data_IF_268797618744
#
_entry.id   IF_268797618744
#
_cell.length_a   1.000
_cell.length_b   1.000
_cell.length_c   1.000
_cell.angle_alpha   90.00
_cell.angle_beta   90.00
_cell.angle_gamma   90.00
#
_symmetry.space_group_name_H-M   'P 1'
#
loop_
_entity.id
_entity.type
_entity.pdbx_description
1 polymer ?
#
# COMPACT_ATOMS: atom_id res chain seq x y z
N UNK A 1 3.35 -21.24 -13.71
CA UNK A 1 4.29 -20.53 -13.67
C UNK A 1 3.40 -19.34 -13.52
N UNK A 2 3.34 -18.22 -13.11
CA UNK A 2 2.59 -16.91 -12.95
C UNK A 2 1.60 -16.45 -14.30
N UNK A 3 0.90 -16.31 -14.57
CA UNK A 3 -0.10 -16.42 -15.33
C UNK A 3 -0.46 -14.66 -15.58
N UNK A 4 -0.55 -13.55 -15.91
CA UNK A 4 -0.77 -12.37 -15.82
C UNK A 4 -1.97 -11.92 -17.27
N UNK A 5 -3.27 -11.16 -16.63
CA UNK A 5 -3.99 -10.75 -17.58
C UNK A 5 -4.45 -8.97 -17.11
N UNK A 6 -4.28 -8.41 -18.36
CA UNK A 6 -5.30 -7.49 -18.19
C UNK A 6 -6.38 -6.91 -18.89
N UNK A 7 -7.07 -5.68 -18.46
CA UNK A 7 -8.27 -5.23 -19.03
C UNK A 7 -8.10 -3.80 -18.46
N UNK A 8 -8.65 -3.03 -19.79
CA UNK A 8 -8.74 -1.26 -19.99
C UNK A 8 -10.19 -1.50 -19.78
N UNK A 9 -10.27 -0.36 -19.09
CA UNK A 9 -11.88 0.51 -18.56
C UNK A 9 -11.67 1.99 -19.08
N UNK A 10 -12.35 2.57 -20.04
CA UNK A 10 -11.95 3.97 -21.01
C UNK A 10 -13.19 4.44 -21.09
N UNK A 11 -13.77 5.47 -21.27
CA UNK A 11 -14.51 5.82 -22.52
C UNK A 11 -13.16 6.31 -23.52
N UNK A 12 -13.73 6.19 -24.63
CA UNK A 12 -12.57 6.10 -25.56
C UNK A 12 -12.50 7.50 -26.00
N UNK A 13 -13.93 8.54 -26.15
CA UNK A 13 -14.20 8.53 -26.97
C UNK A 13 -13.86 10.28 -26.54
N UNK A 14 -13.56 11.02 -26.99
CA UNK A 14 -12.92 13.02 -26.85
C UNK A 14 -13.78 13.78 -27.37
N UNK A 15 -14.41 14.73 -26.89
CA UNK A 15 -14.86 16.11 -27.72
C UNK A 15 -13.99 16.81 -28.42
N UNK A 16 -14.24 17.78 -29.43
CA UNK A 16 -13.72 18.27 -30.12
C UNK A 16 -12.81 18.83 -29.92
N UNK A 17 -10.77 19.54 -29.77
CA UNK A 17 -10.25 19.78 -29.21
C UNK A 17 -10.07 19.21 -27.47
N UNK A 18 -10.88 17.93 -27.69
CA UNK A 18 -10.63 17.28 -25.91
C UNK A 18 -9.07 16.58 -26.12
N UNK A 19 -8.27 16.71 -25.02
CA UNK A 19 -6.99 16.54 -24.89
C UNK A 19 -6.45 15.25 -23.97
N UNK A 20 -7.15 14.99 -22.82
CA UNK A 20 -6.82 14.17 -21.50
C UNK A 20 -8.08 13.29 -21.73
N UNK A 21 -7.41 11.55 -21.62
CA UNK A 21 -7.79 10.18 -21.43
C UNK A 21 -7.19 9.60 -20.12
N UNK A 22 -8.75 9.13 -19.67
CA UNK A 22 -8.81 8.46 -18.65
C UNK A 22 -8.77 6.99 -18.72
N UNK A 23 -7.87 6.01 -17.93
CA UNK A 23 -8.75 5.02 -18.09
C UNK A 23 -8.10 3.95 -16.27
N UNK A 24 -8.93 2.87 -16.51
CA UNK A 24 -8.58 2.05 -15.13
C UNK A 24 -7.80 0.65 -16.20
N UNK A 25 -6.42 0.79 -15.87
CA UNK A 25 -6.38 -0.56 -16.40
C UNK A 25 -5.83 -1.99 -14.81
N UNK A 26 -6.94 -2.89 -15.12
CA UNK A 26 -7.02 -4.17 -14.10
C UNK A 26 -5.90 -5.00 -14.52
N UNK A 27 -4.97 -5.02 -13.96
CA UNK A 27 -3.97 -6.84 -13.78
C UNK A 27 -4.57 -7.36 -12.73
N UNK A 28 -4.45 -9.05 -13.04
CA UNK A 28 -4.66 -9.89 -12.40
C UNK A 28 -3.51 -10.86 -12.29
N UNK A 29 -3.50 -11.45 -11.68
CA UNK A 29 -2.03 -12.51 -11.32
C UNK A 29 -2.77 -13.70 -10.84
N UNK A 30 -2.31 -14.89 -11.63
CA UNK A 30 -3.21 -16.26 -11.00
C UNK A 30 -1.88 -17.04 -10.78
N UNK A 31 -1.50 -17.89 -10.06
CA UNK A 31 -0.55 -19.31 -10.05
C UNK A 31 0.83 -18.17 -9.68
N UNK A 32 1.11 -17.58 -9.03
CA UNK A 32 2.27 -16.52 -9.02
C UNK A 32 3.27 -17.63 -7.96
N UNK A 33 2.35 -18.59 -6.95
CA UNK A 33 3.41 -19.66 -6.57
C UNK A 33 3.78 -19.07 -4.64
N UNK A 34 4.91 -19.65 -4.57
CA UNK A 34 5.36 -18.83 -3.32
C UNK A 34 6.63 -18.74 -3.05
N UNK A 35 6.78 -17.05 -2.67
CA UNK A 35 7.80 -16.62 -1.99
C UNK A 35 9.43 -17.46 -2.24
N UNK A 36 9.96 -16.98 -2.42
CA UNK A 36 11.81 -17.71 -2.69
C UNK A 36 11.50 -18.96 -3.26
N UNK A 37 10.75 -19.58 -3.90
CA UNK A 37 10.31 -21.02 -4.68
C UNK A 37 9.71 -20.89 -6.18
N UNK A 38 9.92 -19.95 -6.54
CA UNK A 38 9.48 -19.49 -8.38
C UNK A 38 10.73 -19.42 -9.17
N UNK A 39 11.93 -19.25 -8.52
CA UNK A 39 13.14 -19.68 -9.50
C UNK A 39 13.51 -18.38 -9.54
N UNK A 40 12.41 -17.07 -9.08
CA UNK A 40 12.98 -15.38 -9.36
C UNK A 40 14.42 -14.79 -8.36
N UNK A 41 14.83 -15.66 -7.74
CA UNK A 41 15.82 -14.99 -6.42
C UNK A 41 15.26 -15.84 -5.32
N UNK A 42 15.65 -15.96 -4.21
CA UNK A 42 15.23 -16.15 -2.68
C UNK A 42 14.68 -14.79 -2.40
N UNK A 43 13.36 -15.23 -1.44
CA UNK A 43 12.76 -14.68 -0.62
C UNK A 43 13.48 -14.42 0.77
N UNK A 44 13.29 -13.10 1.50
CA UNK A 44 13.57 -12.41 2.66
C UNK A 44 13.04 -11.63 3.35
N UNK A 45 12.35 -12.24 4.81
CA UNK A 45 11.17 -11.69 5.64
C UNK A 45 12.17 -11.24 7.03
N UNK A 46 11.57 -9.60 7.11
CA UNK A 46 12.60 -9.38 8.42
C UNK A 46 11.04 -8.71 9.79
N UNK A 47 11.12 -9.36 10.49
CA UNK A 47 9.96 -9.10 11.88
C UNK A 47 10.46 -8.40 12.34
N UNK A 48 10.00 -7.14 12.51
CA UNK A 48 10.38 -5.67 13.17
C UNK A 48 9.56 -5.49 13.94
N UNK A 49 9.98 -5.46 15.79
CA UNK A 49 8.67 -5.31 16.65
C UNK A 49 10.31 -4.35 17.64
N UNK A 50 8.91 -3.22 17.94
CA UNK A 50 8.90 -2.30 18.82
C UNK A 50 9.70 -2.82 20.54
N UNK A 51 10.42 -2.19 20.85
CA UNK A 51 10.64 -3.13 21.93
C UNK A 51 11.05 -1.52 23.07
N UNK A 52 10.58 -0.34 22.31
CA UNK A 52 10.46 1.02 23.36
C UNK A 52 9.92 0.93 24.87
N UNK A 53 10.13 1.45 25.82
CA UNK A 53 9.49 1.40 26.70
C UNK A 53 7.86 1.85 27.08
N UNK A 54 7.24 2.46 25.73
CA UNK A 54 6.09 2.11 25.98
C UNK A 54 5.30 1.73 25.71
N UNK A 55 5.66 0.18 25.21
CA UNK A 55 5.26 -1.20 24.96
C UNK A 55 4.32 -1.87 26.40
N UNK A 56 4.91 -1.40 27.71
CA UNK A 56 4.35 -1.86 28.56
C UNK A 56 4.54 -3.37 28.84
N UNK A 57 3.85 -4.13 29.89
CA UNK A 57 4.24 -5.92 29.82
C UNK A 57 2.69 -6.39 28.80
N UNK A 58 1.64 -6.11 28.94
CA UNK A 58 0.73 -6.08 27.95
C UNK A 58 0.95 -5.92 26.50
N UNK A 59 1.10 -5.01 26.07
CA UNK A 59 1.36 -4.83 24.49
C UNK A 59 2.53 -6.15 24.27
N UNK A 60 3.78 -5.84 24.98
CA UNK A 60 4.73 -6.46 24.79
C UNK A 60 4.56 -7.81 25.17
N UNK A 61 4.11 -8.58 25.47
CA UNK A 61 3.28 -9.65 25.35
C UNK A 61 2.78 -10.22 24.65
N UNK A 62 1.78 -9.49 24.05
CA UNK A 62 1.03 -9.87 23.03
C UNK A 62 2.02 -9.33 21.08
N UNK A 63 2.89 -8.37 21.41
CA UNK A 63 3.74 -8.11 20.48
C UNK A 63 4.72 -9.65 19.83
N UNK A 64 5.22 -10.05 21.63
CA UNK A 64 6.18 -11.74 21.26
C UNK A 64 4.90 -12.85 21.00
N UNK A 65 3.68 -12.46 21.08
CA UNK A 65 2.80 -14.03 20.56
C UNK A 65 2.57 -13.72 19.20
N UNK A 66 2.06 -12.24 19.10
CA UNK A 66 2.22 -12.22 17.32
C UNK A 66 3.18 -12.18 16.04
N UNK A 67 4.75 -12.15 17.33
CA UNK A 67 5.82 -11.92 16.35
C UNK A 67 6.09 -13.82 15.93
N UNK A 68 5.81 -14.35 17.24
CA UNK A 68 6.11 -15.91 16.97
C UNK A 68 5.15 -15.99 16.08
N UNK A 69 3.76 -16.01 15.92
CA UNK A 69 2.54 -16.38 14.92
C UNK A 69 3.49 -16.25 13.76
N UNK A 70 3.38 -14.70 13.33
CA UNK A 70 4.71 -14.45 12.08
C UNK A 70 5.25 -15.37 11.75
N UNK A 71 6.17 -15.06 12.57
CA UNK A 71 7.45 -16.55 12.72
C UNK A 71 6.72 -17.54 12.09
N UNK A 72 5.74 -18.32 12.49
CA UNK A 72 5.48 -19.79 12.31
C UNK A 72 4.63 -19.68 10.55
N UNK A 73 4.52 -18.50 10.44
CA UNK A 73 3.85 -18.62 8.49
C UNK A 73 4.93 -18.68 7.71
N UNK A 74 6.45 -18.32 8.46
CA UNK A 74 7.44 -18.12 7.00
C UNK A 74 7.67 -19.15 6.67
N UNK A 75 8.00 -19.38 5.52
CA UNK A 75 7.74 -21.02 4.76
C UNK A 75 9.94 -21.49 5.04
N UNK A 76 9.59 -22.67 4.95
CA UNK A 76 10.92 -23.14 5.39
C UNK A 76 11.80 -22.75 4.12
N UNK A 77 12.72 -22.87 4.22
CA UNK A 77 14.33 -22.34 3.16
C UNK A 77 14.05 -20.54 3.13
N UNK A 78 13.32 -20.00 3.43
CA UNK A 78 13.10 -18.70 3.01
C UNK A 78 13.70 -17.76 4.21
N UNK A 79 14.89 -17.06 3.46
CA UNK A 79 15.80 -16.29 4.36
C UNK A 79 15.06 -15.33 5.92
N UNK A 80 15.18 -15.19 6.88
CA UNK A 80 14.87 -14.24 7.40
C UNK A 80 15.84 -13.87 9.02
N UNK A 81 15.37 -12.41 9.33
CA UNK A 81 15.65 -12.10 10.74
C UNK A 81 14.76 -11.63 11.84
N UNK A 82 15.23 -11.25 12.64
CA UNK A 82 14.36 -10.74 13.65
C UNK A 82 15.25 -9.24 14.44
N UNK A 83 14.48 -8.36 14.37
CA UNK A 83 15.30 -7.16 14.75
C UNK A 83 14.40 -6.92 15.57
N UNK A 84 14.66 -6.14 16.78
CA UNK A 84 14.19 -5.01 18.15
C UNK A 84 14.65 -3.95 18.09
N UNK A 85 13.50 -2.76 18.25
CA UNK A 85 13.35 -1.53 17.75
C UNK A 85 13.79 -1.12 19.13
N UNK A 86 14.26 0.28 19.22
CA UNK A 86 14.10 1.12 20.01
C UNK A 86 14.74 2.44 19.91
N UNK A 87 15.47 3.09 20.72
CA UNK A 87 16.09 4.27 20.37
C UNK A 87 17.33 3.84 19.12
N UNK A 88 17.65 2.75 19.18
CA UNK A 88 18.03 2.18 18.23
C UNK A 88 17.58 0.75 17.73
N UNK A 89 18.22 -0.02 16.58
CA UNK A 89 17.79 -1.36 16.06
C UNK A 89 18.67 -2.34 16.25
N UNK A 90 18.34 -3.56 17.13
CA UNK A 90 19.06 -4.53 17.16
C UNK A 90 18.94 -5.66 16.67
N UNK A 91 19.54 -6.49 15.96
CA UNK A 91 19.54 -7.79 15.42
C UNK A 91 19.38 -8.66 16.64
N UNK A 92 18.00 -9.40 16.44
CA UNK A 92 17.98 -10.55 17.40
C UNK A 92 18.03 -11.98 17.48
N UNK A 93 17.70 -11.88 16.46
CA UNK A 93 17.98 -13.24 15.71
C UNK A 93 18.45 -13.16 13.88
N UNK A 94 19.09 -13.74 13.31
CA UNK A 94 20.00 -14.95 13.87
C UNK A 94 21.25 -14.05 14.93
N UNK A 95 21.98 -14.89 15.86
CA UNK A 95 23.01 -14.41 16.85
C UNK A 95 24.29 -14.70 16.10
N UNK A 96 24.42 -12.97 15.32
CA UNK A 96 25.75 -13.34 14.61
C UNK A 96 26.88 -12.71 15.29
N UNK A 97 28.28 -12.40 15.03
CA UNK A 97 29.23 -11.78 14.88
C UNK A 97 29.90 -11.27 13.99
N UNK A 98 29.82 -12.41 13.07
CA UNK A 98 30.31 -11.78 11.56
C UNK A 98 29.58 -12.82 10.44
N UNK A 99 29.74 -13.05 9.40
CA UNK A 99 28.71 -13.40 8.59
C UNK A 99 27.45 -12.88 7.39
N UNK A 100 26.69 -13.56 7.37
CA UNK A 100 25.21 -13.22 6.93
C UNK A 100 24.26 -12.66 8.14
N UNK A 101 23.77 -11.37 8.32
CA UNK A 101 22.75 -11.26 9.15
C UNK A 101 21.33 -11.95 8.83
N UNK A 102 21.07 -13.14 7.99
CA UNK A 102 19.57 -13.71 7.74
C UNK A 102 20.21 -14.96 7.87
N UNK A 103 18.81 -15.96 8.31
CA UNK A 103 19.70 -17.30 8.16
C UNK A 103 18.55 -17.36 7.82
N UNK A 104 18.11 -18.92 7.06
CA UNK A 104 17.24 -19.68 6.49
C UNK A 104 16.57 -20.25 7.66
N UNK A 105 15.14 -20.05 7.14
CA UNK A 105 13.87 -21.01 8.15
C UNK A 105 13.96 -22.80 7.91
N UNK A 106 13.76 -22.91 8.89
CA UNK A 106 13.52 -24.50 9.44
C UNK A 106 13.07 -24.58 11.02
N UNK A 107 13.01 -26.00 11.26
CA UNK A 107 12.42 -26.24 12.22
C UNK A 107 13.34 -25.49 13.63
N UNK A 108 14.53 -25.77 13.20
CA UNK A 108 16.18 -25.37 14.72
C UNK A 108 15.37 -23.99 14.91
N UNK A 109 16.04 -22.97 13.50
CA UNK A 109 16.25 -21.70 13.60
C UNK A 109 14.58 -20.87 14.14
N UNK A 110 13.64 -21.85 13.48
CA UNK A 110 12.30 -21.40 14.05
C UNK A 110 12.30 -21.56 15.57
N UNK A 111 12.46 -22.33 16.31
CA UNK A 111 12.42 -22.69 17.86
C UNK A 111 13.58 -21.47 18.27
N UNK A 112 14.64 -21.34 17.96
CA UNK A 112 15.73 -20.60 17.88
C UNK A 112 15.34 -19.05 18.46
N UNK A 113 14.73 -18.54 17.01
CA UNK A 113 13.85 -17.11 16.76
C UNK A 113 12.85 -17.06 17.44
N UNK A 114 11.84 -17.60 17.96
CA UNK A 114 10.85 -17.43 18.87
C UNK A 114 11.22 -17.43 20.51
N UNK A 115 12.44 -18.23 20.61
CA UNK A 115 12.99 -18.05 22.34
C UNK A 115 13.64 -16.69 22.06
N UNK A 116 14.60 -16.30 20.85
CA UNK A 116 14.49 -14.45 20.85
C UNK A 116 13.81 -14.07 20.97
N UNK A 117 12.79 -13.70 20.19
CA UNK A 117 11.34 -12.99 20.74
C UNK A 117 11.10 -13.30 22.09
N UNK A 118 10.74 -14.60 22.78
CA UNK A 118 10.53 -14.55 23.91
C UNK A 118 11.06 -13.15 24.99
N UNK A 119 12.36 -13.06 24.93
CA UNK A 119 13.50 -12.35 25.81
C UNK A 119 13.22 -10.50 25.47
N UNK A 120 12.57 -10.41 24.45
CA UNK A 120 12.17 -8.62 24.49
C UNK A 120 11.85 -7.94 25.85
N UNK A 121 12.34 -7.03 26.09
CA UNK A 121 11.77 -6.18 27.01
C UNK A 121 11.77 -4.80 26.67
N UNK A 122 11.08 -4.06 27.02
CA UNK A 122 10.64 -3.14 26.70
C UNK A 122 11.52 -1.68 27.38
N UNK A 123 12.34 -1.11 26.98
CA UNK A 123 13.20 -0.14 27.19
C UNK A 123 13.26 0.98 25.93
N UNK A 124 14.11 2.00 26.24
CA UNK A 124 14.62 3.21 25.18
C UNK A 124 13.53 3.84 24.93
N UNK A 125 14.14 4.60 23.96
CA UNK A 125 13.10 5.12 23.09
C UNK A 125 12.51 4.68 22.04
N UNK A 126 11.91 5.54 20.97
CA UNK A 126 11.70 4.91 19.52
C UNK A 126 12.45 6.11 18.54
N UNK A 127 13.72 5.39 17.54
CA UNK A 127 13.74 5.89 16.59
C UNK A 127 13.61 4.79 15.34
N UNK A 128 12.28 5.40 14.16
CA UNK A 128 12.37 4.21 13.28
C UNK A 128 13.18 3.91 12.32
N UNK A 129 13.92 5.51 11.60
CA UNK A 129 15.13 5.16 10.81
C UNK A 129 15.88 4.63 10.75
N UNK A 130 16.07 3.77 12.55
CA UNK A 130 17.32 2.79 12.74
C UNK A 130 17.39 2.04 12.35
N UNK A 131 15.51 1.12 12.41
CA UNK A 131 15.09 -0.02 12.08
C UNK A 131 15.01 -0.48 10.61
N UNK A 132 14.61 0.46 9.92
CA UNK A 132 14.70 0.63 8.38
C UNK A 132 16.05 0.77 8.13
N UNK A 133 17.27 1.16 8.68
CA UNK A 133 18.29 1.45 7.76
C UNK A 133 19.05 0.11 8.44
N UNK A 134 18.87 -0.50 9.46
CA UNK A 134 18.70 -1.93 9.89
C UNK A 134 18.19 -2.76 9.05
N UNK A 135 17.17 -2.99 8.39
CA UNK A 135 16.86 -4.06 7.59
C UNK A 135 17.57 -3.66 6.45
N UNK A 136 17.40 -3.16 5.71
CA UNK A 136 18.48 -2.69 4.47
C UNK A 136 19.61 -3.38 4.40
N UNK A 137 20.59 -2.79 5.81
CA UNK A 137 21.74 -3.64 5.90
C UNK A 137 21.79 -5.45 5.85
N UNK A 138 20.76 -5.84 6.88
CA UNK A 138 20.45 -7.32 7.06
C UNK A 138 20.43 -7.78 5.56
N UNK A 139 19.62 -7.44 4.64
CA UNK A 139 19.02 -7.68 3.29
C UNK A 139 20.14 -7.80 2.57
N UNK A 140 20.95 -6.40 2.45
CA UNK A 140 22.52 -6.79 2.06
C UNK A 140 23.73 -7.57 2.18
N UNK A 141 23.06 -8.13 3.04
CA UNK A 141 24.21 -9.11 3.61
C UNK A 141 24.26 -10.39 2.93
N UNK A 142 23.05 -10.38 2.44
CA UNK A 142 22.70 -12.04 1.46
C UNK A 142 22.22 -11.26 -0.13
N UNK A 143 23.01 -11.48 -0.68
CA UNK A 143 22.97 -11.12 -2.10
C UNK A 143 21.61 -11.70 -2.81
N UNK A 144 21.84 -13.14 -3.00
CA UNK A 144 20.66 -13.63 -3.57
C UNK A 144 19.47 -13.51 -3.21
N UNK A 145 19.07 -13.00 -2.16
CA UNK A 145 17.77 -12.15 -2.00
C UNK A 145 17.64 -11.28 -2.32
N UNK A 146 16.72 -11.49 -3.49
CA UNK A 146 16.06 -10.41 -4.23
C UNK A 146 14.82 -9.89 -4.03
N UNK A 147 13.61 -10.98 -3.41
CA UNK A 147 12.60 -9.98 -2.89
C UNK A 147 12.81 -10.28 -1.04
N UNK A 148 12.46 -9.12 -1.17
CA UNK A 148 12.96 -8.69 0.24
C UNK A 148 11.28 -7.57 1.27
N UNK A 149 10.99 -8.35 2.17
CA UNK A 149 10.51 -7.83 2.74
C UNK A 149 10.15 -7.26 4.49
N UNK A 150 9.73 -6.65 4.68
CA UNK A 150 9.87 -6.15 6.24
C UNK A 150 8.24 -6.03 6.92
N UNK A 151 8.00 -6.71 8.06
CA UNK A 151 6.37 -6.58 9.00
C UNK A 151 7.30 -5.59 10.21
N UNK A 152 6.73 -4.57 9.87
CA UNK A 152 6.77 -3.71 11.54
C UNK A 152 5.81 -2.86 12.31
N UNK A 153 6.26 -3.24 13.33
CA UNK A 153 5.44 -3.10 14.73
C UNK A 153 5.66 -1.37 15.18
N UNK A 154 5.14 -1.01 15.59
CA UNK A 154 5.16 0.54 16.80
C UNK A 154 3.90 0.77 17.18
N UNK A 155 4.19 1.13 18.56
CA UNK A 155 3.29 1.71 19.70
C UNK A 155 3.67 2.76 19.94
N UNK A 156 4.42 3.93 19.78
CA UNK A 156 4.86 4.75 19.65
C UNK A 156 5.16 6.14 19.00
N UNK A 157 4.95 7.26 19.08
CA UNK A 157 5.69 8.46 18.42
C UNK A 157 7.18 8.10 18.30
N UNK A 158 7.38 8.51 16.63
CA UNK A 158 8.95 8.54 16.91
C UNK A 158 9.76 9.52 16.98
N UNK A 159 10.60 9.60 17.77
CA UNK A 159 10.97 10.95 18.92
C UNK A 159 12.38 10.91 18.14
N UNK A 160 12.45 11.14 16.91
CA UNK A 160 13.98 11.09 16.39
C UNK A 160 13.84 12.78 15.39
N UNK A 161 15.10 12.97 15.20
CA UNK A 161 15.15 14.56 14.58
C UNK A 161 14.65 14.38 13.28
N UNK A 162 13.74 15.99 12.76
CA UNK A 162 13.68 15.86 11.90
C UNK A 162 14.45 15.54 10.27
N UNK A 163 13.76 14.67 9.65
CA UNK A 163 14.31 14.95 8.33
C UNK A 163 14.97 12.90 8.33
N UNK A 164 15.11 12.83 9.36
CA UNK A 164 15.91 11.25 9.76
C UNK A 164 15.17 10.10 9.21
N UNK A 165 14.04 10.50 8.94
CA UNK A 165 12.75 9.07 8.88
C UNK A 165 12.56 9.10 7.51
N UNK A 166 13.16 10.19 6.79
CA UNK A 166 13.12 10.57 5.08
C UNK A 166 13.68 10.12 4.37
N UNK A 167 15.16 10.35 4.96
CA UNK A 167 16.57 10.24 4.71
C UNK A 167 16.38 8.42 4.83
N UNK A 168 15.89 7.78 5.65
CA UNK A 168 15.97 6.30 5.50
C UNK A 168 15.01 5.50 4.84
N UNK A 169 13.52 6.29 4.63
CA UNK A 169 12.93 5.80 3.79
C UNK A 169 13.06 5.98 2.32
N UNK A 170 13.85 6.97 2.19
CA UNK A 170 14.86 6.98 0.81
C UNK A 170 15.86 6.28 0.34
N UNK A 171 16.46 5.60 1.82
CA UNK A 171 17.38 4.34 1.12
C UNK A 171 16.81 3.15 1.00
N UNK A 172 15.79 2.91 1.78
CA UNK A 172 14.85 2.01 1.62
C UNK A 172 13.97 1.47 0.49
N UNK A 173 13.39 3.17 -0.12
CA UNK A 173 12.91 3.26 -1.44
C UNK A 173 13.29 2.48 -2.71
N UNK A 174 12.92 1.13 -3.36
CA UNK A 174 12.61 0.47 -4.05
C UNK A 174 13.67 -0.54 -4.02
N UNK A 175 14.31 -0.31 -2.53
CA UNK A 175 14.93 -1.94 -2.08
C UNK A 175 14.21 -2.96 -1.24
N UNK A 176 13.17 -2.67 -0.38
CA UNK A 176 12.63 -3.55 -0.18
C UNK A 176 10.84 -3.55 0.04
N UNK A 177 10.35 -4.00 0.79
CA UNK A 177 8.76 -3.66 0.95
C UNK A 177 8.54 -3.54 2.41
N UNK A 178 7.66 -2.78 2.80
CA UNK A 178 7.27 -3.07 4.11
C UNK A 178 6.15 -2.34 4.68
N UNK A 179 5.32 -3.79 4.97
CA UNK A 179 3.81 -3.82 5.59
C UNK A 179 4.21 -3.23 7.44
N UNK A 180 3.48 -2.10 7.36
CA UNK A 180 3.41 -1.36 8.94
C UNK A 180 2.45 -1.92 9.90
N UNK A 181 2.09 -1.69 11.23
CA UNK A 181 1.16 -1.74 12.15
C UNK A 181 1.33 -1.28 13.01
N UNK A 182 0.40 -0.16 13.65
CA UNK A 182 0.55 0.67 15.00
C UNK A 182 -0.49 -0.03 16.10
N UNK A 183 0.24 -0.07 17.31
CA UNK A 183 -0.48 -0.84 18.28
C UNK A 183 -0.74 0.14 19.31
N UNK A 184 -2.53 0.11 19.85
CA UNK A 184 -2.97 0.91 20.90
C UNK A 184 -3.27 2.82 19.75
N UNK A 185 -2.95 3.71 20.63
CA UNK A 185 -3.27 4.85 19.88
C UNK A 185 -2.02 5.93 20.39
N UNK A 186 -0.95 5.33 20.51
CA UNK A 186 0.44 6.69 20.83
C UNK A 186 1.39 6.52 19.89
N UNK A 187 0.95 6.47 18.61
CA UNK A 187 1.45 6.59 17.46
C UNK A 187 1.39 7.67 16.47
N UNK A 188 1.98 8.05 15.35
CA UNK A 188 1.09 8.97 14.58
C UNK A 188 1.11 8.23 13.26
N UNK A 189 -0.16 8.07 12.63
CA UNK A 189 -0.94 7.51 11.20
C UNK A 189 -0.55 7.94 10.12
N UNK A 190 0.13 9.44 10.33
CA UNK A 190 1.02 10.01 8.83
C UNK A 190 1.81 9.54 8.76
N UNK A 191 2.70 9.25 10.14
CA UNK A 191 4.22 9.26 9.69
C UNK A 191 4.48 7.88 9.30
N UNK A 192 3.89 6.69 9.93
CA UNK A 192 3.95 5.41 9.61
C UNK A 192 3.63 4.78 8.53
N UNK A 193 2.42 5.84 7.71
CA UNK A 193 1.60 5.76 6.35
C UNK A 193 2.84 5.83 5.75
N UNK A 194 3.43 7.12 5.36
CA UNK A 194 4.66 7.33 4.74
C UNK A 194 5.67 6.22 4.48
N UNK A 195 6.62 5.41 5.37
CA UNK A 195 7.21 4.54 5.63
C UNK A 195 5.73 3.66 4.65
N UNK A 196 4.64 2.98 4.64
CA UNK A 196 4.03 1.79 3.82
C UNK A 196 4.01 2.69 2.46
N UNK A 197 3.54 3.48 1.90
CA UNK A 197 3.32 4.03 0.80
C UNK A 197 5.03 4.28 0.14
N UNK A 198 5.61 4.89 0.63
CA UNK A 198 6.91 4.62 -0.31
C UNK A 198 7.46 3.04 0.17
N UNK A 199 7.59 2.31 0.51
CA UNK A 199 7.56 0.75 0.85
C UNK A 199 6.36 0.08 0.21
N UNK A 200 5.58 0.53 -1.10
CA UNK A 200 4.53 -0.41 -1.06
C UNK A 200 4.02 -1.13 -0.18
N UNK A 201 3.81 -0.58 0.67
CA UNK A 201 2.94 -1.78 1.66
C UNK A 201 1.85 -0.87 2.20
N UNK A 202 1.44 -1.45 3.56
CA UNK A 202 0.40 -0.91 4.01
C UNK A 202 0.36 -0.63 5.36
N UNK A 203 -0.49 -0.39 5.97
CA UNK A 203 -0.45 0.61 7.44
C UNK A 203 -2.25 0.28 8.09
N UNK A 204 -1.85 -0.24 9.07
CA UNK A 204 -3.46 -0.33 10.17
C UNK A 204 -3.30 -0.12 11.11
N UNK A 205 -4.04 0.24 12.35
CA UNK A 205 -4.32 0.26 13.35
C UNK A 205 -5.19 -0.92 14.33
N UNK A 206 -3.65 -1.77 15.40
CA UNK A 206 -4.21 -2.91 16.41
C UNK A 206 -4.68 -2.13 17.44
N UNK A 207 -5.90 -2.06 17.85
CA UNK A 207 -6.65 -1.05 18.43
C UNK A 207 -6.44 -1.39 20.00
N UNK A 208 -6.37 -3.31 19.87
CA UNK A 208 -6.24 -4.04 20.92
C UNK A 208 -5.18 -5.05 20.71
N UNK A 209 -4.58 -5.15 22.07
CA UNK A 209 -3.93 -6.52 22.39
C UNK A 209 -3.98 -7.23 21.60
N UNK A 210 -5.33 -8.37 22.03
CA UNK A 210 -6.15 -9.05 21.60
C UNK A 210 -5.75 -9.86 19.86
N UNK A 211 -5.93 -8.42 19.66
CA UNK A 211 -6.01 -8.46 17.67
C UNK A 211 -4.80 -8.72 16.64
N UNK A 212 -3.49 -8.99 17.85
CA UNK A 212 -1.92 -8.21 17.16
C UNK A 212 -1.69 -9.87 16.64
N UNK A 213 -2.49 -10.97 16.91
CA UNK A 213 -1.81 -12.27 16.68
C UNK A 213 -2.32 -12.88 15.10
N UNK A 214 -3.81 -12.03 14.96
CA UNK A 214 -4.27 -12.59 13.72
C UNK A 214 -3.50 -11.56 12.86
N UNK A 215 -3.81 -10.53 13.12
CA UNK A 215 -2.66 -9.51 11.99
C UNK A 215 -1.92 -9.89 11.21
N UNK A 216 -0.52 -10.09 12.31
CA UNK A 216 0.65 -10.66 11.96
C UNK A 216 0.41 -11.67 11.00
N UNK A 217 -0.31 -12.44 11.26
CA UNK A 217 -0.56 -14.22 10.79
C UNK A 217 -0.67 -13.32 9.51
N UNK A 218 -1.56 -12.89 9.13
CA UNK A 218 -2.67 -12.47 7.76
C UNK A 218 -1.50 -11.52 7.46
N UNK A 219 -1.15 -10.76 7.26
CA UNK A 219 0.54 -10.03 6.69
C UNK A 219 1.84 -10.90 6.33
N UNK A 220 2.11 -12.14 6.70
CA UNK A 220 2.82 -12.86 6.80
C UNK A 220 2.35 -14.00 5.55
N UNK A 221 1.68 -14.27 5.94
CA UNK A 221 0.99 -15.38 5.06
C UNK A 221 1.00 -14.43 3.60
N UNK A 222 0.09 -13.25 3.41
CA UNK A 222 0.23 -12.55 2.48
C UNK A 222 1.67 -12.25 2.07
N UNK A 223 2.48 -12.11 2.66
CA UNK A 223 4.10 -12.29 1.97
C UNK A 223 4.99 -13.52 1.50
N UNK A 224 4.26 -14.20 2.12
CA UNK A 224 5.13 -15.72 1.61
C UNK A 224 4.14 -16.46 0.27
N UNK A 225 2.68 -15.74 0.21
CA UNK A 225 1.55 -16.05 -1.37
C UNK A 225 2.27 -15.13 -2.23
N UNK A 226 3.16 -14.25 -2.32
CA UNK A 226 4.42 -13.16 -3.38
C UNK A 226 5.03 -14.30 -3.97
N UNK A 227 4.76 -15.29 -4.84
CA UNK A 227 5.84 -16.40 -5.61
C UNK A 227 6.44 -15.11 -6.96
N UNK A 228 6.16 -13.59 -7.30
CA UNK A 228 6.70 -12.99 -8.09
C UNK A 228 7.58 -12.23 -7.46
N UNK A 229 8.54 -12.27 -7.47
CA UNK A 229 9.64 -11.32 -7.10
C UNK A 229 9.88 -9.62 -6.96
N UNK A 230 9.76 -9.15 -8.07
CA UNK A 230 9.35 -7.74 -8.66
C UNK A 230 8.26 -7.94 -9.94
N UNK A 231 7.56 -6.96 -10.05
CA UNK A 231 7.35 -6.42 -11.37
C UNK A 231 6.76 -4.82 -11.39
N UNK A 232 6.94 -4.47 -12.72
CA UNK A 232 6.89 -3.07 -13.12
C UNK A 232 5.99 -2.90 -13.97
N UNK A 233 5.08 -1.68 -13.62
CA UNK A 233 4.13 -1.13 -14.04
C UNK A 233 4.78 -0.53 -15.72
N UNK A 234 4.59 -1.16 -17.07
CA UNK A 234 5.38 -0.24 -17.67
C UNK A 234 4.73 0.52 -18.55
N UNK A 235 4.76 2.03 -18.56
CA UNK A 235 3.48 2.81 -19.50
C UNK A 235 4.70 3.48 -20.95
N UNK A 236 4.00 2.83 -21.82
CA UNK A 236 4.52 3.56 -23.29
C UNK A 236 3.61 4.64 -23.63
N UNK A 237 3.75 5.77 -24.24
CA UNK A 237 3.12 7.12 -24.89
C UNK A 237 3.87 7.54 -26.02
N UNK A 238 2.89 7.86 -27.34
CA UNK A 238 3.46 8.13 -28.24
C UNK A 238 4.01 9.82 -28.58
N UNK A 239 4.83 10.04 -29.20
CA UNK A 239 5.71 11.34 -29.01
C UNK A 239 4.47 12.79 -28.85
N UNK A 240 5.12 13.71 -28.05
CA UNK A 240 4.32 14.48 -27.58
C UNK A 240 2.76 14.48 -26.69
N UNK A 241 3.06 13.11 -26.35
CA UNK A 241 1.97 12.72 -25.27
C UNK A 241 2.83 12.86 -23.52
N UNK A 242 1.79 13.13 -22.51
CA UNK A 242 2.08 13.25 -21.47
C UNK A 242 1.74 12.36 -20.46
N UNK A 243 2.19 11.67 -19.86
CA UNK A 243 1.63 11.01 -18.46
C UNK A 243 1.23 11.94 -17.58
N UNK A 244 0.04 12.05 -17.54
CA UNK A 244 -0.47 13.16 -16.05
C UNK A 244 -0.09 12.63 -14.83
N UNK A 245 -0.83 11.26 -14.47
CA UNK A 245 -0.97 10.27 -13.24
C UNK A 245 -0.86 8.80 -13.47
N UNK A 246 -0.14 8.49 -12.83
CA UNK A 246 -0.31 6.97 -12.52
C UNK A 246 -0.97 6.33 -11.34
N UNK A 247 -2.07 5.99 -10.46
CA UNK A 247 -2.34 6.01 -9.52
C UNK A 247 -2.47 4.27 -9.42
N UNK A 248 -2.15 3.78 -8.33
CA UNK A 248 -3.04 2.09 -7.64
C UNK A 248 -4.01 2.66 -7.00
N UNK A 249 -5.28 2.45 -7.84
CA UNK A 249 -6.61 2.35 -7.12
C UNK A 249 -7.52 1.46 -6.16
N UNK A 250 -6.94 0.07 -6.52
CA UNK A 250 -7.35 -1.06 -5.86
C UNK A 250 -5.69 -2.07 -5.62
N UNK A 251 -5.81 -2.65 -4.49
CA UNK A 251 -6.88 -2.73 -3.42
C UNK A 251 -6.60 -1.40 -2.38
N UNK A 252 -5.70 -0.77 -2.45
CA UNK A 252 -5.30 0.51 -1.59
C UNK A 252 -5.07 1.72 -2.73
N UNK A 253 -5.26 2.93 -2.29
CA UNK A 253 -4.90 4.37 -2.95
C UNK A 253 -3.34 4.16 -3.06
N UNK A 254 -2.47 4.33 -4.07
CA UNK A 254 -1.17 4.68 -3.76
C UNK A 254 -0.76 5.54 -5.00
N UNK A 255 -0.14 6.57 -4.76
CA UNK A 255 0.42 7.60 -6.44
C UNK A 255 1.57 7.25 -6.19
N UNK A 256 1.83 7.03 -7.68
CA UNK A 256 3.02 6.31 -8.51
C UNK A 256 3.70 7.62 -9.44
N UNK A 257 2.99 8.69 -9.23
CA UNK A 257 3.05 9.33 -10.50
C UNK A 257 4.85 9.83 -10.60
N UNK A 258 5.45 10.48 -9.34
CA UNK A 258 6.81 10.00 -8.94
C UNK A 258 7.64 9.44 -8.80
N UNK A 259 7.06 8.18 -9.53
CA UNK A 259 8.02 7.10 -9.01
C UNK A 259 8.59 6.18 -10.11
N UNK A 260 8.12 6.95 -11.61
CA UNK A 260 8.36 6.71 -12.68
C UNK A 260 9.72 6.93 -13.05
N UNK A 261 10.81 5.48 -13.53
CA UNK A 261 11.71 5.59 -14.02
C UNK A 261 12.48 5.46 -15.31
N UNK A 262 12.85 6.18 -16.05
CA UNK A 262 12.57 6.17 -17.36
C UNK A 262 13.36 5.00 -18.27
N UNK A 263 12.95 4.52 -19.10
CA UNK A 263 13.13 3.45 -20.08
C UNK A 263 14.17 3.84 -21.22
N UNK A 264 13.22 4.54 -21.95
CA UNK A 264 13.62 4.96 -22.97
C UNK A 264 12.56 7.00 -22.96
N UNK A 265 13.22 7.31 -24.17
CA UNK A 265 11.90 8.75 -24.32
C UNK A 265 10.63 8.86 -23.94
N UNK A 266 10.01 7.25 -24.37
CA UNK A 266 8.80 7.27 -24.79
C UNK A 266 7.86 5.98 -23.39
N UNK A 267 8.72 5.79 -23.11
CA UNK A 267 8.72 4.65 -21.78
C UNK A 267 9.08 4.83 -20.29
N UNK A 268 8.24 4.78 -19.66
CA UNK A 268 8.46 4.92 -18.26
C UNK A 268 7.68 3.57 -17.20
N UNK A 269 8.99 3.14 -16.42
CA UNK A 269 8.44 2.09 -15.62
C UNK A 269 7.69 2.35 -14.23
N UNK A 270 6.93 2.39 -13.62
CA UNK A 270 6.03 2.50 -12.51
C UNK A 270 6.51 1.00 -11.40
N UNK A 271 6.94 1.16 -9.99
CA UNK A 271 7.37 0.01 -9.45
C UNK A 271 6.03 -0.11 -8.83
N UNK A 272 5.75 -1.87 -8.98
CA UNK A 272 4.76 -2.56 -8.35
C UNK A 272 5.13 -3.54 -7.32
N UNK A 273 6.27 -4.03 -7.02
CA UNK A 273 6.75 -4.63 -6.05
C UNK A 273 6.53 -6.52 -6.26
N UNK A 274 6.25 -6.87 -5.61
CA UNK A 274 5.98 -8.18 -5.64
C UNK A 274 4.34 -8.68 -5.82
N UNK A 275 4.41 -9.98 -6.29
CA UNK A 275 3.13 -10.05 -6.53
C UNK A 275 2.53 -11.79 -6.23
N UNK A 276 1.73 -11.67 -5.44
CA UNK A 276 0.57 -12.80 -5.20
C UNK A 276 -0.49 -13.32 -6.28
N UNK A 277 -1.38 -14.16 -5.84
CA UNK A 277 -2.40 -14.33 -6.46
C UNK A 277 -3.71 -13.47 -6.22
N UNK A 278 -3.37 -12.78 -7.00
CA UNK A 278 -4.14 -10.81 -6.61
C UNK A 278 -4.19 -10.14 -8.29
N UNK A 279 -5.27 -9.10 -8.05
CA UNK A 279 -5.77 -8.54 -8.69
C UNK A 279 -5.45 -7.11 -8.22
N UNK A 280 -4.59 -5.73 -9.32
CA UNK A 280 -4.94 -4.38 -8.75
C UNK A 280 -5.24 -3.93 -9.92
N UNK A 281 -5.95 -2.73 -9.58
CA UNK A 281 -6.38 -1.72 -10.28
C UNK A 281 -5.40 -0.46 -10.57
N UNK A 282 -5.28 0.24 -11.92
CA UNK A 282 -4.50 1.38 -12.04
C UNK A 282 -5.40 2.33 -12.63
N UNK A 283 -5.45 3.77 -11.81
CA UNK A 283 -6.01 4.28 -12.90
C UNK A 283 -4.54 5.72 -13.66
N UNK A 284 -4.63 5.28 -14.77
CA UNK A 284 -3.92 6.29 -15.61
C UNK A 284 -4.05 7.66 -16.50
N UNK A 285 -3.96 8.52 -16.16
CA UNK A 285 -4.04 9.59 -17.04
C UNK A 285 -3.33 10.37 -17.91
N UNK A 286 -3.95 10.32 -19.24
CA UNK A 286 -2.40 10.74 -20.58
C UNK A 286 -3.22 12.03 -21.23
N UNK A 287 -2.49 13.22 -21.08
CA UNK A 287 -2.88 14.08 -22.16
C UNK A 287 -2.08 13.61 -23.49
N UNK A 288 -3.04 13.63 -24.68
CA UNK A 288 -2.16 14.06 -26.05
C UNK A 288 -2.56 15.02 -27.00
N UNK A 289 -1.76 15.17 -27.62
CA UNK A 289 -2.62 16.51 -28.77
C UNK A 289 -3.90 16.04 -29.49
N UNK A 290 -4.85 17.11 -29.64
CA UNK A 290 -6.15 16.80 -29.92
C UNK A 290 -6.00 16.97 -31.42
N UNK A 291 -6.79 15.79 -32.00
CA UNK A 291 -6.68 15.69 -33.26
C UNK A 291 -7.90 16.08 -34.32
N UNK A 292 -8.54 15.85 -35.14
CA UNK A 292 -9.77 16.12 -36.08
C UNK A 292 -10.75 14.70 -35.70
N UNK A 293 -12.02 15.65 -35.96
CA UNK A 293 -12.91 14.43 -35.22
C UNK A 293 -13.04 12.97 -36.63
N UNK A 294 -12.66 12.07 -35.57
CA UNK A 294 -12.91 10.42 -36.53
C UNK A 294 -11.85 10.46 -36.57
N UNK A 295 -10.66 10.69 -36.29
CA UNK A 295 -9.20 10.53 -36.10
C UNK A 295 -9.13 9.46 -34.41
N UNK A 296 -8.38 8.45 -34.71
CA UNK A 296 -8.07 7.64 -33.51
C UNK A 296 -6.52 7.64 -33.54
N UNK A 297 -6.03 7.60 -32.45
CA UNK A 297 -4.68 7.45 -31.20
C UNK A 297 -4.78 6.46 -30.61
N UNK A 298 -3.66 5.58 -30.53
CA UNK A 298 -3.24 5.35 -29.20
C UNK A 298 -2.71 6.32 -28.16
N UNK A 299 -3.31 6.31 -27.12
CA UNK A 299 -2.63 7.31 -26.26
C UNK A 299 -1.85 6.68 -25.09
N UNK A 300 -1.47 5.69 -24.80
CA UNK A 300 -0.58 4.74 -24.20
C UNK A 300 -0.83 3.38 -24.24
N UNK A 301 0.60 2.38 -24.12
CA UNK A 301 -0.08 1.01 -23.72
C UNK A 301 0.73 1.43 -22.77
N UNK A 302 0.43 0.08 -22.07
CA UNK A 302 0.16 -0.32 -20.46
C UNK A 302 1.04 -1.70 -20.48
N UNK A 303 1.75 -2.07 -19.78
CA UNK A 303 1.86 -3.66 -19.62
C UNK A 303 2.56 -3.58 -18.40
N UNK A 304 2.63 -4.99 -18.01
CA UNK A 304 3.10 -4.87 -16.74
C UNK A 304 4.52 -6.23 -17.47
N UNK A 305 5.69 -5.88 -16.89
CA UNK A 305 6.97 -6.43 -17.41
C UNK A 305 7.40 -7.35 -15.95
N UNK A 306 8.12 -8.36 -15.95
CA UNK A 306 8.99 -8.80 -15.06
C UNK A 306 10.48 -8.77 -15.71
N UNK A 307 11.19 -8.02 -15.45
CA UNK A 307 12.40 -7.13 -16.04
C UNK A 307 12.17 -7.12 -16.82
N UNK A 308 12.83 -7.51 -17.81
CA UNK A 308 13.07 -6.62 -19.25
C UNK A 308 11.71 -7.60 -20.52
N UNK A 309 10.96 -8.42 -19.72
CA UNK A 309 9.71 -9.05 -20.57
C UNK A 309 8.35 -8.94 -20.25
N UNK A 310 7.60 -8.21 -21.12
CA UNK A 310 5.99 -7.96 -21.06
C UNK A 310 5.20 -9.13 -20.77
N UNK A 311 4.60 -8.96 -19.98
CA UNK A 311 4.34 -10.69 -19.89
C UNK A 311 2.44 -10.42 -19.90
N UNK A 312 1.70 -9.20 -20.09
CA UNK A 312 0.70 -8.99 -20.34
C UNK A 312 0.84 -7.42 -21.05
N UNK A 313 -0.40 -7.29 -21.74
CA UNK A 313 -0.63 -5.16 -22.05
C UNK A 313 -2.11 -5.43 -22.45
N UNK A 314 -2.38 -3.68 -21.74
CA UNK A 314 -3.73 -3.07 -22.42
C UNK A 314 -3.57 -2.17 -22.99
N UNK A 315 -4.55 -1.75 -23.49
CA UNK A 315 -4.03 0.00 -24.79
C UNK A 315 -5.11 1.10 -24.64
N UNK A 316 -4.47 1.96 -24.30
CA UNK A 316 -5.11 3.07 -23.78
C UNK A 316 -5.65 4.00 -25.04
N UNK A 317 -6.97 4.37 -25.73
CA UNK A 317 -7.34 4.51 -27.03
C UNK A 317 -8.23 6.25 -27.02
N UNK A 318 -8.14 6.92 -28.03
CA UNK A 318 -8.15 8.27 -27.91
C UNK A 318 -9.06 8.30 -29.51
N UNK A 319 -10.03 9.00 -29.78
CA UNK A 319 -11.03 8.85 -30.65
C UNK A 319 -11.76 10.24 -30.59
N UNK A 320 -11.55 11.27 -31.31
CA UNK A 320 -12.45 12.08 -31.51
C UNK A 320 -13.75 12.44 -32.28
N UNK A 321 -14.68 12.93 -31.41
CA UNK A 321 -15.81 12.96 -32.28
C UNK A 321 -16.78 13.83 -31.27
N UNK A 322 -17.75 14.21 -32.43
CA UNK A 322 -18.57 15.39 -32.59
C UNK A 322 -20.12 14.87 -31.62
N UNK A 323 -19.99 13.51 -31.87
CA UNK A 323 -21.50 12.75 -31.00
C UNK A 323 -21.41 13.27 -29.39
N UNK A 324 -22.13 14.05 -29.23
CA UNK A 324 -22.20 14.33 -27.28
C UNK A 324 -22.18 13.37 -26.82
N UNK A 325 -23.71 11.72 -27.31
CA UNK A 325 -23.76 10.72 -26.80
C UNK A 325 -22.72 9.29 -26.31
N UNK A 326 -21.51 10.02 -27.42
CA UNK A 326 -20.23 9.28 -26.95
C UNK A 326 -19.09 9.54 -26.34
N UNK A 327 -19.43 11.22 -26.44
CA UNK A 327 -18.25 11.78 -25.57
C UNK A 327 -18.85 12.26 -23.71
N UNK A 328 -19.84 11.99 -23.33
CA UNK A 328 -20.45 12.35 -22.17
C UNK A 328 -20.90 11.03 -21.66
N UNK A 329 -20.32 9.75 -22.27
CA UNK A 329 -20.10 8.84 -21.64
C UNK A 329 -19.45 8.63 -20.44
N UNK A 330 -20.15 8.45 -19.21
CA UNK A 330 -19.22 8.11 -17.90
C UNK A 330 -18.99 6.25 -17.68
N UNK A 331 -17.56 6.57 -17.80
CA UNK A 331 -16.83 4.71 -17.67
C UNK A 331 -17.43 4.48 -16.36
N UNK A 332 -18.01 3.08 -15.89
CA UNK A 332 -18.52 3.22 -14.01
C UNK A 332 -17.22 3.14 -13.37
N UNK A 333 -15.85 2.49 -13.84
CA UNK A 333 -14.82 2.41 -13.34
C UNK A 333 -14.19 3.83 -12.94
N UNK A 334 -13.58 4.50 -14.42
CA UNK A 334 -13.63 5.58 -13.58
C UNK A 334 -14.12 6.37 -12.74
N UNK A 335 -15.08 6.52 -13.47
CA UNK A 335 -16.12 7.43 -12.01
C UNK A 335 -15.79 6.78 -10.55
N UNK A 336 -16.16 5.28 -10.25
CA UNK A 336 -15.80 4.84 -9.02
C UNK A 336 -14.74 5.03 -8.57
N UNK A 337 -13.52 5.06 -9.04
CA UNK A 337 -12.43 5.14 -8.63
C UNK A 337 -11.96 6.29 -8.46
N UNK A 338 -12.23 7.64 -9.42
CA UNK A 338 -12.46 8.63 -8.77
C UNK A 338 -13.09 9.21 -7.11
N UNK A 339 -14.07 8.51 -7.12
CA UNK A 339 -15.07 9.13 -6.20
C UNK A 339 -14.11 8.53 -4.87
N UNK A 340 -13.74 7.42 -4.86
CA UNK A 340 -12.81 6.27 -3.72
C UNK A 340 -11.77 7.70 -3.72
N UNK A 341 -11.16 8.14 -4.93
CA UNK A 341 -9.67 8.76 -4.50
C UNK A 341 -10.11 10.24 -3.68
N UNK A 342 -11.41 10.73 -4.14
CA UNK A 342 -11.91 11.73 -3.71
C UNK A 342 -12.49 11.65 -1.82
N UNK A 343 -12.67 10.14 -1.77
CA UNK A 343 -13.07 10.20 -0.39
C UNK A 343 -12.07 10.39 0.44
N UNK A 344 -10.79 9.55 0.37
CA UNK A 344 -9.68 9.35 0.49
C UNK A 344 -9.38 10.76 1.30
N UNK A 345 -9.06 11.75 -0.06
CA UNK A 345 -9.12 13.10 0.46
C UNK A 345 -9.45 14.13 1.50
N UNK A 346 -10.77 13.92 1.19
CA UNK A 346 -12.33 14.09 2.14
C UNK A 346 -11.90 14.02 3.59
N UNK A 347 -11.41 12.41 3.88
CA UNK A 347 -11.44 11.78 4.98
C UNK A 347 -10.51 12.48 5.93
N UNK A 348 -9.13 12.60 4.93
CA UNK A 348 -7.80 12.72 5.86
C UNK A 348 -7.92 14.35 6.17
N UNK A 349 -8.04 15.41 4.98
CA UNK A 349 -8.28 16.48 5.32
C UNK A 349 -9.02 16.94 6.56
N UNK A 350 -10.43 15.95 6.28
CA UNK A 350 -11.50 16.24 7.52
C UNK A 350 -11.46 16.09 9.16
N UNK A 351 -9.98 14.81 8.96
CA UNK A 351 -9.60 14.41 10.35
C UNK A 351 -8.29 15.23 10.65
N UNK A 352 -7.43 15.74 9.63
CA UNK A 352 -6.36 16.85 10.22
C UNK A 352 -7.47 18.28 10.52
N UNK A 353 -8.58 18.87 9.72
CA UNK A 353 -9.17 19.90 10.10
C UNK A 353 -9.74 19.64 11.45
N UNK A 354 -10.04 18.44 12.01
CA UNK A 354 -10.31 18.36 13.40
C UNK A 354 -9.80 18.65 14.45
N UNK A 355 -8.89 17.85 14.05
CA UNK A 355 -7.42 18.15 14.94
C UNK A 355 -6.80 19.12 15.34
N UNK A 356 -6.91 20.12 14.28
CA UNK A 356 -6.27 21.73 13.96
C UNK A 356 -7.45 22.36 14.98
N UNK A 357 -8.66 21.76 16.13
CA UNK A 357 -9.75 22.69 16.16
C UNK A 357 -10.57 22.94 15.08
N UNK A 358 -10.38 23.24 13.80
CA UNK A 358 -11.41 23.69 12.74
C UNK A 358 -12.50 22.92 12.42
N UNK A 359 -13.44 23.07 13.47
CA UNK A 359 -14.54 22.16 13.27
C UNK A 359 -15.82 22.60 11.89
N UNK A 360 -15.63 23.48 11.39
CA UNK A 360 -16.17 24.12 10.36
C UNK A 360 -15.33 23.80 9.28
N UNK A 361 -14.38 23.33 9.03
CA UNK A 361 -14.20 22.75 7.82
C UNK A 361 -13.50 21.00 7.87
N UNK A 362 -13.71 20.34 9.01
CA UNK A 362 -13.94 19.21 9.49
C UNK A 362 -15.10 18.49 9.02
N UNK A 363 -16.32 19.42 9.97
CA UNK A 363 -17.95 18.76 9.64
C UNK A 363 -18.28 19.17 7.57
N UNK A 364 -17.68 19.85 6.77
CA UNK A 364 -17.74 19.96 5.01
C UNK A 364 -16.70 18.89 5.14
N UNK A 365 -15.53 18.79 5.47
CA UNK A 365 -15.08 17.60 4.82
C UNK A 365 -15.53 16.07 5.17
N UNK A 366 -15.61 15.69 6.20
CA UNK A 366 -16.05 14.73 6.46
C UNK A 366 -18.11 14.28 6.33
N UNK A 367 -18.55 15.22 5.83
CA UNK A 367 -19.70 15.38 5.18
C UNK A 367 -19.72 15.03 3.72
N UNK A 368 -19.00 15.09 3.08
CA UNK A 368 -18.83 14.91 1.44
C UNK A 368 -18.18 13.38 1.72
N UNK A 369 -17.32 13.13 2.79
CA UNK A 369 -16.82 11.84 2.88
C UNK A 369 -17.80 10.75 2.95
N UNK A 370 -19.06 11.32 3.91
CA UNK A 370 -19.66 10.14 4.00
C UNK A 370 -21.03 10.19 2.98
N UNK A 371 -20.98 11.43 2.11
CA UNK A 371 -22.00 11.67 0.61
C UNK A 371 -21.19 10.15 -0.58
N UNK A 372 -19.70 10.59 -0.51
CA UNK A 372 -19.04 9.59 -1.37
C UNK A 372 -18.72 8.15 -0.80
N UNK A 373 -18.49 7.78 0.03
CA UNK A 373 -18.62 6.73 0.98
C UNK A 373 -20.24 5.57 0.44
N UNK A 374 -21.17 6.48 0.83
CA UNK A 374 -22.41 5.85 0.28
C UNK A 374 -22.47 5.60 -1.32
N UNK A 375 -22.11 6.71 -1.99
CA UNK A 375 -22.16 6.61 -3.53
C UNK A 375 -21.41 5.67 -3.88
N UNK A 376 -20.31 5.59 -3.43
CA UNK A 376 -19.26 4.34 -3.57
C UNK A 376 -19.16 2.64 -3.43
N UNK A 377 -20.24 2.71 -2.20
CA UNK A 377 -20.98 1.65 -1.47
C UNK A 377 -19.12 0.76 -0.65
N UNK A 378 -18.26 1.62 0.03
CA UNK A 378 -17.49 1.87 1.09
C UNK A 378 -17.92 1.56 2.15
N UNK A 379 -18.47 0.15 2.40
CA UNK A 379 -19.22 -0.09 3.52
C UNK A 379 -18.16 -0.11 4.78
N UNK A 380 -16.87 -0.13 4.83
CA UNK A 380 -15.95 -0.24 5.67
C UNK A 380 -15.88 1.15 6.15
N UNK A 381 -15.59 2.04 5.40
CA UNK A 381 -15.48 2.98 5.43
C UNK A 381 -16.15 4.27 5.86
N UNK A 382 -17.98 4.00 5.65
CA UNK A 382 -19.18 4.20 6.06
C UNK A 382 -18.93 4.15 7.26
N UNK A 383 -18.81 2.75 8.05
CA UNK A 383 -18.85 1.91 9.51
C UNK A 383 -18.00 2.82 10.24
N UNK A 384 -16.90 3.00 9.72
CA UNK A 384 -15.43 4.04 10.33
C UNK A 384 -16.11 5.54 10.18
N UNK A 385 -16.55 5.93 9.40
CA UNK A 385 -17.22 7.57 9.27
C UNK A 385 -18.62 7.73 10.37
N UNK A 386 -19.39 6.35 10.27
CA UNK A 386 -20.23 6.61 11.62
C UNK A 386 -19.91 6.85 13.02
N UNK A 387 -18.54 5.94 13.20
CA UNK A 387 -18.35 6.55 14.54
C UNK A 387 -17.68 7.71 14.49
N UNK A 388 -17.07 8.58 13.94
CA UNK A 388 -16.75 9.93 14.09
C UNK A 388 -17.67 11.24 13.98
N UNK A 389 -18.33 10.59 13.30
CA UNK A 389 -19.42 11.90 13.16
C UNK A 389 -20.93 11.01 12.75
N UNK A 390 -22.01 12.05 13.64
CA UNK A 390 -23.75 11.29 13.69
C UNK A 390 -23.88 12.07 12.21
N UNK A 391 -24.55 11.53 11.44
CA UNK A 391 -25.18 11.36 10.42
C UNK A 391 -26.46 11.99 10.19
N UNK A 392 -26.92 13.14 10.04
CA UNK A 392 -28.22 13.14 9.82
C UNK A 392 -28.60 13.15 8.27
N UNK A 393 -27.72 13.58 7.31
CA UNK A 393 -28.60 12.82 6.24
C UNK A 393 -27.40 12.69 5.07
N UNK A 394 -27.24 11.59 4.13
CA UNK A 394 -25.98 10.91 3.99
C UNK A 394 -26.43 11.54 2.14
N UNK A 395 -27.73 12.23 1.53
CA UNK A 395 -27.66 12.09 0.62
C UNK A 395 -26.72 13.85 0.30
N UNK A 396 -26.96 14.43 1.44
CA UNK A 396 -26.80 16.23 1.24
C UNK A 396 -25.08 16.35 1.86
N UNK A 397 -24.74 15.01 2.79
CA UNK A 397 -23.91 15.28 3.39
C UNK A 397 -23.47 16.11 4.58
N UNK A 398 -24.66 15.97 5.45
CA UNK A 398 -24.99 16.60 6.58
C UNK A 398 -25.02 16.04 7.84
N UNK A 399 -23.74 16.53 8.08
CA UNK A 399 -23.53 15.70 9.25
C UNK A 399 -22.99 16.60 10.67
N UNK A 400 -22.63 15.71 11.91
CA UNK A 400 -22.76 16.58 13.17
C UNK A 400 -21.39 16.15 13.51
N UNK A 401 -19.94 16.78 13.73
CA UNK A 401 -19.14 15.82 14.50
C UNK A 401 -19.59 15.52 15.41
N UNK A 402 -19.18 14.13 16.65
CA UNK A 402 -19.31 14.15 17.31
C UNK A 402 -18.50 14.77 18.36
N UNK A 403 -19.03 14.65 20.00
CA UNK A 403 -18.56 15.27 20.42
C UNK A 403 -17.31 14.75 21.46
N UNK A 404 -17.56 13.22 21.65
CA UNK A 404 -16.28 12.32 22.03
C UNK A 404 -16.22 11.25 21.08
N UNK A 405 -15.17 10.70 20.88
CA UNK A 405 -14.67 10.25 20.18
C UNK A 405 -13.78 9.52 20.19
N UNK A 406 -13.28 8.34 20.14
CA UNK A 406 -12.38 7.19 20.68
C UNK A 406 -10.94 7.68 19.89
N UNK A 407 -10.38 7.97 20.03
CA UNK A 407 -8.92 8.13 19.34
C UNK A 407 -8.69 6.85 18.49
N UNK A 408 -8.77 6.02 18.67
CA UNK A 408 -8.60 4.56 17.72
C UNK A 408 -9.68 4.33 16.68
N UNK A 409 -11.11 5.10 16.96
CA UNK A 409 -11.56 5.29 15.76
C UNK A 409 -11.45 5.99 14.96
N UNK A 410 -10.83 7.26 15.12
CA UNK A 410 -10.39 8.48 13.96
C UNK A 410 -8.96 7.38 13.95
N UNK A 411 -8.07 7.26 14.37
CA UNK A 411 -7.00 6.43 13.72
C UNK A 411 -7.14 5.47 12.81
N UNK A 412 -8.20 4.46 12.98
CA UNK A 412 -8.72 3.72 12.29
C UNK A 412 -9.59 4.20 11.22
N UNK A 413 -10.30 4.81 11.30
CA UNK A 413 -11.04 5.71 9.97
C UNK A 413 -9.87 6.43 9.37
N UNK A 414 -8.72 7.07 9.35
CA UNK A 414 -7.06 8.01 8.83
C UNK A 414 -6.36 6.21 8.15
N UNK A 415 -6.48 5.06 9.17
CA UNK A 415 -5.96 4.26 8.42
C UNK A 415 -6.41 3.79 7.06
N UNK A 416 -7.98 3.20 7.45
CA UNK A 416 -8.57 2.86 6.42
C UNK A 416 -8.76 3.62 4.82
N UNK A 417 -8.40 4.65 5.36
CA UNK A 417 -9.05 6.36 4.17
C UNK A 417 -8.57 5.59 3.10
N UNK A 418 -7.27 4.80 2.74
CA UNK A 418 -6.55 4.85 1.45
C UNK A 418 -7.08 3.38 0.99
N UNK A 419 -8.12 2.60 1.64
CA UNK A 419 -8.30 1.19 1.37
C UNK A 419 -9.95 1.26 0.19
N UNK A 420 -9.63 0.73 -0.45
CA UNK A 420 -11.03 0.48 -1.56
C UNK A 420 -11.22 -0.26 -1.82
N UNK A 421 -12.75 -0.40 -2.29
CA UNK A 421 -13.47 -1.39 -2.93
C UNK A 421 -13.44 -1.64 -4.31
N UNK A 422 -13.23 -2.70 -4.57
CA UNK A 422 -13.71 -3.05 -6.55
C UNK A 422 -14.93 -2.86 -6.77
N UNK A 423 -15.04 -1.97 -7.90
CA UNK A 423 -16.42 -2.48 -8.89
C UNK A 423 -17.06 -3.90 -9.14
N UNK A 424 -17.90 -3.91 -7.96
CA UNK A 424 -18.72 -4.97 -8.37
C UNK A 424 -19.16 -5.70 -9.59
N UNK A 425 -18.16 -6.88 -10.34
CA UNK A 425 -18.63 -7.22 -11.59
C UNK A 425 -20.12 -7.19 -11.51
N UNK A 426 -20.97 -6.79 -12.17
CA UNK A 426 -22.29 -6.89 -12.58
C UNK A 426 -22.48 -8.76 -12.81
N UNK A 427 -23.21 -9.65 -11.90
CA UNK A 427 -23.03 -10.87 -12.73
C UNK A 427 -23.97 -11.17 -13.73
N UNK A 428 -24.74 -10.33 -15.20
CA UNK A 428 -25.23 -9.95 -16.16
C UNK A 428 -24.18 -9.77 -17.33
N UNK A 429 -23.22 -10.72 -17.31
CA UNK A 429 -22.43 -10.26 -18.51
C UNK A 429 -21.42 -11.66 -19.14
N UNK A 430 -22.36 -12.01 -19.60
CA UNK A 430 -21.84 -13.61 -20.39
C UNK A 430 -22.61 -13.46 -21.65
#
# INVERSE_FOLDING_TARGET
MAEFTTAVFQNEFLPDGGTDVNAIVTISCTGAGTAGQSGSGDAGEIIIVDTSGSMGPATMAAAKDAAQAALAEIVDGTWFAVIAGADRAMLAYPPVTSGPALVQMNAQTRQEASAAIGRFVGSGGTAISTWLDLAGQIFASVPQVTQRHALLLTDGENRERPGRLDEAINRATGYFQCDCRGAGTDWQVAEIRRIAQALLGTVDIIPRPDQMRAQFQEIMRASMARGVADAKLRIWTPQGAQVLFVRQVAPTLEDLTDRGTAVNPLTRDYPTGAWADESRDYHVAVRVAAKAIGQEQLAARVQLALGENAVTQGLIKATWSNNSELTTRIDQQVAHYTGQTELAAMIQEGLAAKAAGDEATATTKLGRAVQLAAETGNDEATSKLRKVVDVENEADGTVRLKRAVDKADEMALDTASTKTTRVRKDPTGS
#
